data_IF_276552587726
#
_entry.id   IF_276552587726
#
_cell.length_a   1.000
_cell.length_b   1.000
_cell.length_c   1.000
_cell.angle_alpha   90.00
_cell.angle_beta   90.00
_cell.angle_gamma   90.00
#
_symmetry.space_group_name_H-M   'P 1'
#
loop_
_entity.id
_entity.type
_entity.pdbx_description
1 polymer ?
#
# COMPACT_ATOMS: atom_id res chain seq x y z
N UNK A 1 -8.30 11.76 -9.30
CA UNK A 1 -9.44 10.62 -9.57
C UNK A 1 -9.70 9.47 -10.51
N UNK A 2 -9.42 10.27 -12.02
CA UNK A 2 -9.47 9.40 -13.09
C UNK A 2 -7.82 8.15 -13.59
N UNK A 3 -7.37 8.28 -12.74
CA UNK A 3 -6.19 7.29 -12.56
C UNK A 3 -6.12 6.35 -11.79
N UNK A 4 -7.00 6.69 -10.80
CA UNK A 4 -7.34 5.46 -9.85
C UNK A 4 -9.10 4.80 -10.38
N UNK A 5 -9.00 4.91 -11.40
CA UNK A 5 -10.68 4.81 -12.17
C UNK A 5 -9.90 3.67 -12.93
N UNK A 6 -9.08 4.39 -14.11
CA UNK A 6 -8.39 3.64 -14.92
C UNK A 6 -7.60 2.12 -14.31
N UNK A 7 -6.86 2.57 -13.22
CA UNK A 7 -6.68 1.22 -12.96
C UNK A 7 -7.16 0.45 -12.00
N UNK A 8 -8.43 0.68 -11.50
CA UNK A 8 -9.22 -0.04 -11.35
C UNK A 8 -10.30 -0.72 -12.39
N UNK A 9 -10.50 -0.29 -13.24
CA UNK A 9 -10.37 -1.11 -14.80
C UNK A 9 -9.34 -2.03 -15.53
N UNK A 10 -8.12 -1.75 -14.96
CA UNK A 10 -7.15 -2.59 -15.40
C UNK A 10 -7.19 -3.85 -14.69
N UNK A 11 -7.67 -3.65 -13.62
CA UNK A 11 -7.45 -4.55 -12.22
C UNK A 11 -8.64 -5.75 -12.85
N UNK A 12 -9.88 -5.10 -13.00
CA UNK A 12 -10.89 -6.04 -12.93
C UNK A 12 -10.86 -6.71 -14.54
N UNK A 13 -10.35 -6.59 -15.25
CA UNK A 13 -9.57 -6.89 -17.13
C UNK A 13 -8.33 -7.97 -16.64
N UNK A 14 -7.36 -7.80 -15.87
CA UNK A 14 -6.66 -8.45 -14.91
C UNK A 14 -7.24 -9.91 -14.48
N UNK A 15 -8.39 -9.80 -14.35
CA UNK A 15 -9.10 -11.00 -13.78
C UNK A 15 -10.45 -11.60 -14.47
N UNK A 16 -10.30 -10.79 -15.78
CA UNK A 16 -11.30 -11.19 -16.91
C UNK A 16 -12.63 -10.90 -16.90
N UNK A 17 -12.70 -9.97 -15.92
CA UNK A 17 -13.73 -9.07 -15.45
C UNK A 17 -14.00 -7.84 -16.43
N UNK A 18 -15.67 -7.79 -17.16
CA UNK A 18 -15.45 -6.46 -18.04
C UNK A 18 -15.87 -5.19 -17.19
N UNK A 19 -14.83 -4.21 -16.98
CA UNK A 19 -15.34 -2.96 -16.05
C UNK A 19 -16.07 -2.83 -15.72
N UNK A 20 -16.47 -2.50 -13.95
CA UNK A 20 -17.49 -2.55 -13.33
C UNK A 20 -18.26 -0.71 -13.51
N UNK A 21 -17.93 0.31 -14.50
CA UNK A 21 -18.17 1.15 -14.53
C UNK A 21 -19.05 2.49 -14.23
N UNK A 22 -20.67 1.52 -14.08
CA UNK A 22 -21.55 1.84 -13.35
C UNK A 22 -21.62 1.86 -12.04
N UNK A 23 -20.78 1.32 -11.10
CA UNK A 23 -20.29 1.37 -9.78
C UNK A 23 -19.67 2.34 -9.36
N UNK A 24 -19.93 3.15 -8.18
CA UNK A 24 -18.55 3.88 -7.70
C UNK A 24 -17.70 2.85 -7.15
N UNK A 25 -16.49 3.69 -6.73
CA UNK A 25 -15.29 3.26 -6.80
C UNK A 25 -14.87 2.42 -5.83
N UNK A 26 -15.48 2.56 -4.62
CA UNK A 26 -15.22 1.84 -3.25
C UNK A 26 -16.29 0.52 -3.74
N UNK A 27 -17.15 0.31 -4.28
CA UNK A 27 -18.13 -1.15 -4.44
C UNK A 27 -17.48 -2.16 -5.58
N UNK A 28 -16.05 -1.35 -6.59
CA UNK A 28 -15.33 -1.78 -7.36
C UNK A 28 -14.23 -2.58 -6.24
N UNK A 29 -13.50 -1.75 -5.73
CA UNK A 29 -12.26 -2.07 -4.82
C UNK A 29 -13.32 -3.72 -4.07
N UNK A 30 -13.92 -3.07 -3.10
CA UNK A 30 -14.83 -4.51 -2.33
C UNK A 30 -15.29 -5.83 -3.15
N UNK A 31 -15.93 -5.54 -4.28
CA UNK A 31 -16.08 -6.68 -5.06
C UNK A 31 -14.87 -7.13 -5.80
N UNK A 32 -13.83 -6.33 -5.99
CA UNK A 32 -12.64 -6.79 -6.57
C UNK A 32 -11.75 -7.69 -5.27
N UNK A 33 -11.60 -7.02 -4.01
CA UNK A 33 -10.96 -7.69 -2.84
C UNK A 33 -11.77 -9.05 -2.61
N UNK A 34 -12.85 -9.02 -2.76
CA UNK A 34 -13.78 -10.62 -2.47
C UNK A 34 -13.87 -11.55 -3.64
N UNK A 35 -13.20 -10.79 -4.43
CA UNK A 35 -13.19 -12.09 -5.59
C UNK A 35 -11.91 -12.49 -5.89
N UNK A 36 -10.21 -11.85 -5.58
CA UNK A 36 -9.42 -12.32 -5.30
C UNK A 36 -8.65 -12.96 -3.86
N UNK A 37 -9.64 -12.68 -3.18
CA UNK A 37 -9.81 -13.40 -1.44
C UNK A 37 -10.48 -14.27 -1.84
N UNK A 38 -11.59 -15.00 -2.27
CA UNK A 38 -12.08 -16.38 -2.98
C UNK A 38 -11.56 -17.15 -4.07
N UNK A 39 -10.73 -16.70 -5.19
CA UNK A 39 -9.52 -17.11 -5.56
C UNK A 39 -9.04 -18.29 -4.74
N UNK A 40 -7.93 -17.35 -3.87
CA UNK A 40 -7.24 -17.91 -3.10
C UNK A 40 -7.31 -19.08 -1.81
N UNK A 41 -8.80 -18.54 -1.14
CA UNK A 41 -9.70 -19.33 -0.37
C UNK A 41 -9.44 -20.23 -1.00
N UNK A 42 -10.10 -20.62 -2.80
CA UNK A 42 -10.39 -21.95 -3.43
C UNK A 42 -8.67 -22.52 -3.60
N UNK A 43 -7.67 -22.29 -3.00
CA UNK A 43 -6.47 -22.25 -3.75
C UNK A 43 -5.98 -22.98 -2.12
N UNK A 44 -6.23 -22.23 -1.12
CA UNK A 44 -5.74 -22.86 0.45
C UNK A 44 -7.01 -23.85 0.89
N UNK A 45 -8.12 -23.48 1.23
CA UNK A 45 -9.00 -24.29 1.65
C UNK A 45 -9.70 -25.30 0.89
N UNK A 46 -9.77 -25.03 -0.69
CA UNK A 46 -10.13 -26.01 -1.23
C UNK A 46 -11.90 -25.45 -2.28
N UNK A 47 -12.37 -24.23 -0.92
CA UNK A 47 -13.67 -23.52 -1.10
C UNK A 47 -13.89 -22.12 -0.84
N UNK A 48 -14.41 -21.15 -1.68
CA UNK A 48 -14.71 -20.17 -0.90
C UNK A 48 -15.30 -20.01 -0.04
N UNK A 49 -15.46 -18.71 1.22
CA UNK A 49 -15.52 -18.59 2.62
C UNK A 49 -17.06 -17.52 2.30
N UNK A 50 -17.76 -17.91 3.19
CA UNK A 50 -19.05 -17.03 3.56
C UNK A 50 -18.51 -15.52 4.33
N UNK A 51 -18.97 -14.72 4.59
CA UNK A 51 -18.43 -13.95 6.09
C UNK A 51 -18.11 -12.35 5.40
N UNK A 52 -18.10 -11.98 6.20
CA UNK A 52 -17.21 -10.08 5.84
C UNK A 52 -15.98 -10.53 5.37
N UNK A 53 -15.42 -9.61 4.70
CA UNK A 53 -14.12 -9.81 4.34
C UNK A 53 -12.99 -9.76 4.95
N UNK A 54 -13.15 -8.91 6.36
CA UNK A 54 -11.79 -8.56 7.47
C UNK A 54 -12.23 -10.36 8.10
N UNK A 55 -13.07 -10.93 8.67
CA UNK A 55 -13.40 -12.31 8.77
C UNK A 55 -12.29 -13.34 8.22
N UNK A 56 -12.64 -13.36 6.75
CA UNK A 56 -12.83 -14.08 5.69
C UNK A 56 -10.99 -14.08 5.12
N UNK A 57 -10.21 -13.22 5.11
CA UNK A 57 -8.71 -12.31 5.48
C UNK A 57 -8.34 -12.96 6.40
N UNK A 58 -8.98 -13.28 8.22
CA UNK A 58 -8.19 -13.19 8.99
C UNK A 58 -8.27 -15.32 9.64
N UNK A 59 -9.44 -15.48 8.64
CA UNK A 59 -9.49 -17.14 8.29
C UNK A 59 -8.26 -17.52 8.08
N UNK A 60 -8.26 -16.96 6.70
CA UNK A 60 -7.55 -17.38 5.58
C UNK A 60 -5.97 -17.43 6.22
N UNK A 61 -5.42 -16.40 6.92
CA UNK A 61 -4.05 -15.90 7.49
C UNK A 61 -4.01 -16.33 8.24
N UNK A 62 -4.49 -16.67 9.14
CA UNK A 62 -4.65 -17.67 10.50
C UNK A 62 -4.22 -19.84 9.97
N UNK A 63 -5.25 -19.87 8.91
CA UNK A 63 -4.91 -21.41 8.65
C UNK A 63 -3.62 -21.77 7.84
N UNK A 64 -3.21 -20.63 6.87
CA UNK A 64 -1.74 -20.76 6.06
C UNK A 64 -0.61 -20.51 7.73
N UNK A 65 -1.10 -19.93 8.26
CA UNK A 65 0.35 -19.73 9.11
C UNK A 65 0.20 -20.82 10.40
N UNK A 66 -1.13 -21.42 11.02
CA UNK A 66 -1.19 -22.30 11.78
C UNK A 66 -0.27 -23.49 10.86
N UNK A 67 -0.57 -24.05 9.64
CA UNK A 67 -0.11 -25.09 8.76
C UNK A 67 1.33 -25.03 9.07
N UNK A 68 2.04 -23.83 8.90
CA UNK A 68 3.40 -23.51 8.62
C UNK A 68 4.26 -23.32 10.84
N UNK A 69 3.30 -22.98 11.23
CA UNK A 69 3.99 -22.86 12.71
C UNK A 69 4.13 -24.35 13.06
N UNK A 70 3.01 -25.07 12.64
CA UNK A 70 2.94 -26.69 13.27
C UNK A 70 3.67 -27.77 12.33
N UNK A 71 4.50 -27.48 11.52
CA UNK A 71 5.56 -27.76 10.95
C UNK A 71 6.85 -27.89 11.15
N UNK A 72 7.24 -26.35 11.86
CA UNK A 72 8.29 -25.89 12.66
C UNK A 72 8.11 -26.18 14.04
N UNK A 73 7.42 -26.51 14.77
CA UNK A 73 6.93 -27.00 15.67
C UNK A 73 6.95 -25.79 16.71
N UNK A 74 6.28 -24.15 16.06
CA UNK A 74 6.14 -23.22 16.64
C UNK A 74 4.48 -23.52 17.40
N UNK A 75 5.44 -23.28 19.18
CA UNK A 75 4.33 -23.85 20.29
C UNK A 75 3.38 -22.28 21.14
N UNK A 76 4.25 -21.75 20.89
CA UNK A 76 3.60 -20.29 21.10
C UNK A 76 2.99 -19.01 20.03
N UNK A 77 1.85 -18.97 20.39
CA UNK A 77 0.75 -18.61 19.55
C UNK A 77 0.39 -17.22 20.04
N UNK A 78 0.87 -16.82 20.78
CA UNK A 78 0.62 -15.27 21.68
C UNK A 78 1.09 -14.42 20.94
N UNK A 79 1.99 -14.37 19.94
CA UNK A 79 2.47 -12.95 19.61
C UNK A 79 1.77 -12.33 18.74
N UNK A 80 1.99 -11.06 17.88
CA UNK A 80 1.04 -10.82 17.02
C UNK A 80 1.26 -11.57 15.53
N UNK A 81 0.58 -11.12 14.31
CA UNK A 81 0.19 -11.76 13.49
C UNK A 81 1.74 -12.04 12.58
N UNK A 82 1.96 -10.51 12.52
CA UNK A 82 3.56 -9.96 12.20
C UNK A 82 4.74 -10.52 12.85
N UNK A 83 4.92 -10.98 14.04
CA UNK A 83 6.23 -11.56 14.60
C UNK A 83 5.76 -13.09 14.27
N UNK A 84 4.81 -13.87 14.64
CA UNK A 84 4.52 -14.98 14.28
C UNK A 84 5.14 -15.83 12.44
N UNK A 85 4.55 -14.86 11.64
CA UNK A 85 5.07 -14.55 10.40
C UNK A 85 6.37 -14.41 10.33
N UNK A 86 7.51 -13.71 10.99
CA UNK A 86 8.71 -13.27 11.61
C UNK A 86 9.35 -14.66 11.74
N UNK A 87 8.82 -14.99 12.71
CA UNK A 87 9.48 -16.53 13.06
C UNK A 87 9.13 -17.49 12.27
N UNK A 88 7.96 -18.13 11.49
CA UNK A 88 8.29 -18.72 10.35
C UNK A 88 9.00 -18.85 9.43
N UNK A 89 9.16 -17.63 9.20
CA UNK A 89 9.97 -16.83 8.03
C UNK A 89 11.77 -17.40 8.30
N UNK A 90 12.21 -17.37 9.37
CA UNK A 90 13.08 -17.39 10.03
C UNK A 90 13.80 -19.02 9.49
N UNK A 91 12.41 -19.89 10.07
CA UNK A 91 12.62 -20.96 9.50
C UNK A 91 12.85 -21.67 7.91
N UNK A 92 11.50 -20.94 7.64
CA UNK A 92 12.11 -20.65 5.91
C UNK A 92 13.12 -20.58 5.92
N UNK A 93 13.43 -19.57 5.66
CA UNK A 93 15.47 -18.78 5.27
C UNK A 93 16.31 -20.04 5.66
N UNK A 94 16.18 -20.58 6.75
CA UNK A 94 17.40 -21.65 7.21
C UNK A 94 17.09 -23.22 6.70
N UNK A 95 16.17 -23.39 6.24
CA UNK A 95 15.92 -24.37 5.23
C UNK A 95 16.13 -24.09 4.11
N UNK A 96 16.29 -22.51 3.54
CA UNK A 96 16.43 -22.18 2.14
C UNK A 96 18.09 -22.36 2.24
N UNK A 97 19.16 -21.81 3.07
CA UNK A 97 20.29 -21.84 2.83
C UNK A 97 20.91 -23.26 3.62
N UNK A 98 19.82 -24.51 4.03
CA UNK A 98 21.10 -25.63 4.25
C UNK A 98 21.37 -26.06 2.95
N UNK A 99 22.15 -26.32 2.79
CA UNK A 99 23.25 -27.06 1.76
C UNK A 99 23.33 -28.33 1.98
N UNK A 100 23.12 -29.30 3.10
CA UNK A 100 22.09 -30.93 3.61
C UNK A 100 21.42 -30.95 3.00
N UNK A 101 20.36 -30.62 2.37
CA UNK A 101 18.90 -30.82 2.09
C UNK A 101 18.55 -31.36 0.86
N UNK A 102 17.97 -31.57 0.26
CA UNK A 102 17.26 -32.31 -0.71
C UNK A 102 16.98 -30.89 -1.93
N UNK A 103 16.71 -30.52 -3.26
CA UNK A 103 16.25 -29.72 -3.90
C UNK A 103 14.58 -29.97 -4.20
N UNK A 104 13.83 -30.72 -3.38
CA UNK A 104 12.44 -31.03 -3.06
C UNK A 104 12.02 -30.54 -1.68
N UNK A 105 13.22 -30.39 -0.83
CA UNK A 105 12.97 -29.48 0.63
C UNK A 105 13.11 -28.03 0.39
N UNK A 106 14.44 -27.55 -0.42
CA UNK A 106 14.54 -26.43 -0.90
C UNK A 106 13.30 -25.60 -1.38
N UNK A 107 13.00 -26.37 -2.81
CA UNK A 107 11.45 -25.89 -2.94
C UNK A 107 10.28 -25.44 -2.54
N UNK A 108 10.15 -27.11 -1.52
CA UNK A 108 9.04 -26.37 -0.30
C UNK A 108 9.42 -25.45 0.26
N UNK A 109 10.49 -24.96 0.70
CA UNK A 109 11.43 -23.96 1.87
C UNK A 109 10.80 -22.52 0.56
N UNK A 110 10.98 -22.68 -0.41
CA UNK A 110 10.60 -21.40 -1.60
C UNK A 110 9.05 -21.30 -1.85
N UNK A 111 8.78 -22.13 -1.49
CA UNK A 111 6.66 -22.09 -1.71
C UNK A 111 6.52 -21.66 -0.21
N UNK A 112 6.92 -22.16 1.16
CA UNK A 112 6.79 -21.90 2.22
C UNK A 112 6.99 -20.22 2.36
N UNK A 113 8.12 -19.28 1.89
CA UNK A 113 8.45 -18.09 2.04
C UNK A 113 6.82 -17.42 1.08
N UNK A 114 6.62 -18.24 0.02
CA UNK A 114 5.35 -17.70 -0.81
C UNK A 114 4.43 -17.43 -0.06
N UNK A 115 4.13 -18.48 1.05
CA UNK A 115 2.54 -18.31 2.04
C UNK A 115 3.13 -17.35 2.83
N UNK A 116 3.88 -17.22 3.51
CA UNK A 116 3.96 -16.01 4.43
C UNK A 116 4.29 -15.00 3.61
N UNK A 117 4.43 -14.37 2.44
CA UNK A 117 4.77 -13.03 1.98
C UNK A 117 3.26 -13.41 1.64
N UNK A 118 2.47 -13.85 0.90
CA UNK A 118 0.83 -13.74 0.91
C UNK A 118 0.25 -13.61 2.55
N UNK A 119 0.49 -14.43 3.56
CA UNK A 119 -0.13 -13.61 4.74
C UNK A 119 0.27 -12.45 5.34
N UNK A 120 1.85 -12.09 4.73
CA UNK A 120 1.90 -10.48 4.58
C UNK A 120 1.44 -9.63 3.96
N UNK A 121 0.82 -9.85 2.63
CA UNK A 121 -0.24 -9.33 1.66
C UNK A 121 -1.74 -9.12 2.65
N UNK A 122 -2.12 -10.20 3.12
CA UNK A 122 -3.70 -10.94 3.53
C UNK A 122 -3.69 -9.37 4.88
N UNK A 123 -2.54 -9.39 5.74
CA UNK A 123 -2.73 -8.30 7.00
C UNK A 123 -2.48 -6.59 6.50
N UNK A 124 -2.16 -6.98 5.15
CA UNK A 124 -1.62 -5.90 4.80
C UNK A 124 -2.67 -5.03 4.05
N UNK A 125 -4.23 -5.78 3.91
CA UNK A 125 -5.40 -5.31 3.68
C UNK A 125 -6.32 -5.50 4.89
N UNK A 126 -6.26 -4.44 5.53
CA UNK A 126 -7.59 -3.88 6.38
C UNK A 126 -9.02 -3.54 5.54
N UNK A 127 -9.72 -4.74 6.03
CA UNK A 127 -10.64 -5.13 5.06
C UNK A 127 -11.88 -4.45 5.28
N UNK A 128 -11.57 -3.41 6.78
CA UNK A 128 -12.04 -2.16 6.98
C UNK A 128 -12.13 -1.02 6.27
N UNK A 129 -11.42 -0.85 5.15
CA UNK A 129 -10.99 0.52 4.50
C UNK A 129 -12.69 0.57 3.45
N UNK A 130 -13.00 -0.48 2.80
CA UNK A 130 -13.90 -0.12 1.65
C UNK A 130 -15.64 -0.34 1.93
N UNK A 131 -15.44 -0.43 3.52
CA UNK A 131 -16.57 -0.45 4.24
C UNK A 131 -17.04 0.65 4.86
N UNK A 132 -16.22 1.63 5.89
CA UNK A 132 -16.70 2.31 6.82
C UNK A 132 -16.75 3.57 6.18
N UNK A 133 -17.12 3.75 4.51
CA UNK A 133 -16.71 5.02 3.87
C UNK A 133 -15.26 5.43 3.67
N UNK A 134 -14.56 5.07 2.98
CA UNK A 134 -12.89 5.68 2.74
C UNK A 134 -12.82 6.88 2.68
N UNK A 135 -12.17 7.30 2.68
CA UNK A 135 -11.60 8.84 1.83
C UNK A 135 -10.90 8.46 0.45
N UNK A 136 -9.97 9.00 -0.30
CA UNK A 136 -9.96 8.91 -1.63
C UNK A 136 -8.41 8.54 -1.30
N UNK A 137 -7.64 8.86 -0.01
CA UNK A 137 -6.33 7.83 0.03
C UNK A 137 -6.49 7.14 0.68
N UNK A 138 -7.76 6.40 1.48
CA UNK A 138 -7.75 4.59 1.64
C UNK A 138 -7.77 4.18 0.53
N UNK A 139 -8.87 4.56 -0.76
CA UNK A 139 -8.89 4.22 -1.95
C UNK A 139 -7.69 3.79 -2.66
N UNK A 140 -6.57 4.81 -2.69
CA UNK A 140 -5.53 5.17 -2.94
C UNK A 140 -4.60 4.24 -2.98
N UNK A 141 -4.54 3.94 -1.29
CA UNK A 141 -3.76 3.02 -0.80
C UNK A 141 -4.00 1.35 -1.16
N UNK A 142 -5.35 1.18 -1.51
CA UNK A 142 -5.93 -0.18 -1.73
C UNK A 142 -5.76 -0.73 -2.78
N UNK A 143 -6.10 0.19 -3.47
CA UNK A 143 -5.48 -0.01 -5.24
C UNK A 143 -4.11 0.28 -5.82
N UNK A 144 -3.35 0.82 -4.86
CA UNK A 144 -1.68 1.11 -5.09
C UNK A 144 -0.85 -0.61 -4.96
N UNK A 145 -1.95 -1.27 -3.29
CA UNK A 145 -1.37 -2.82 -3.22
C UNK A 145 -1.78 -3.65 -4.00
N UNK A 146 -2.85 -3.14 -4.51
CA UNK A 146 -3.50 -4.17 -5.33
C UNK A 146 -3.05 -4.16 -7.21
N UNK A 147 -2.43 -2.44 -7.48
CA UNK A 147 -1.42 -2.64 -8.85
C UNK A 147 0.01 -3.55 -8.26
N UNK A 148 0.31 -3.47 -6.88
CA UNK A 148 1.68 -4.39 -6.88
C UNK A 148 1.98 -5.92 -6.81
N UNK A 149 0.97 -6.19 -6.11
CA UNK A 149 0.21 -7.73 -6.10
C UNK A 149 -0.37 -8.40 -7.33
N UNK A 150 -1.21 -7.24 -7.80
CA UNK A 150 -2.11 -8.69 -8.57
C UNK A 150 -1.42 -8.46 -10.80
N UNK A 151 -1.14 -6.75 -10.89
CA UNK A 151 -0.26 -6.18 -11.85
C UNK A 151 1.36 -6.70 -12.11
N UNK A 152 1.27 -7.26 -10.59
CA UNK A 152 3.44 -7.44 -10.20
C UNK A 152 3.87 -6.43 -10.22
N UNK A 153 3.94 -5.36 -10.32
CA UNK A 153 4.71 -4.46 -9.91
C UNK A 153 5.34 -3.94 -8.62
N UNK A 154 6.73 -3.62 -9.26
CA UNK A 154 7.82 -3.74 -8.16
C UNK A 154 7.92 -2.51 -7.43
N UNK A 155 6.48 -1.60 -7.48
CA UNK A 155 6.10 -0.41 -6.72
C UNK A 155 4.74 0.04 -7.72
N UNK A 156 3.92 0.50 -6.69
CA UNK A 156 2.89 1.43 -7.06
C UNK A 156 3.34 2.83 -8.22
N UNK A 157 2.20 3.23 -8.88
CA UNK A 157 2.53 4.42 -9.57
C UNK A 157 2.09 5.77 -9.50
N UNK A 158 3.50 6.87 -9.35
CA UNK A 158 3.04 7.72 -8.78
C UNK A 158 1.62 8.41 -9.31
N UNK A 159 0.56 9.00 -8.22
CA UNK A 159 -0.44 9.52 -8.43
C UNK A 159 -0.99 10.94 -8.24
N UNK A 160 -0.17 11.20 -7.85
CA UNK A 160 -0.05 12.61 -6.62
C UNK A 160 1.42 13.09 -6.92
N UNK A 161 1.02 14.59 -6.76
CA UNK A 161 2.42 15.55 -6.18
C UNK A 161 2.69 15.67 -4.83
N UNK A 162 3.28 14.64 -4.34
CA UNK A 162 3.95 14.38 -2.98
C UNK A 162 4.68 15.36 -2.16
N UNK A 163 4.31 15.91 -1.30
CA UNK A 163 5.61 17.15 -0.60
C UNK A 163 5.75 16.43 0.97
N UNK A 164 7.92 15.74 0.71
CA UNK A 164 7.78 16.15 2.19
C UNK A 164 8.41 17.26 2.59
N UNK A 165 8.91 17.24 4.70
CA UNK A 165 9.62 18.53 5.39
C UNK A 165 10.30 17.22 5.76
N UNK A 166 11.65 17.73 5.65
CA UNK A 166 12.42 16.90 7.00
C UNK A 166 12.85 17.71 7.82
N UNK A 167 12.66 17.52 9.31
CA UNK A 167 12.98 18.20 10.07
C UNK A 167 14.06 17.38 10.83
N UNK A 168 15.20 18.22 11.30
CA UNK A 168 15.99 17.27 12.13
C UNK A 168 16.61 17.85 13.85
N UNK A 169 15.76 17.23 14.68
CA UNK A 169 16.47 17.05 15.85
C UNK A 169 17.68 17.78 16.51
N UNK A 170 17.82 18.27 17.89
CA UNK A 170 19.29 18.11 18.16
C UNK A 170 19.74 16.70 18.66
N UNK A 171 21.02 16.61 18.24
CA UNK A 171 21.38 15.30 18.78
C UNK A 171 21.36 15.17 20.07
N UNK A 172 21.06 13.72 20.73
CA UNK A 172 21.03 12.86 21.63
C UNK A 172 22.50 12.57 22.35
N UNK A 173 23.40 12.62 23.15
CA UNK A 173 24.57 12.41 23.23
C UNK A 173 24.22 11.14 24.02
N UNK A 174 24.96 10.12 24.11
CA UNK A 174 24.50 9.06 24.41
C UNK A 174 26.12 8.12 25.59
N UNK A 175 26.24 7.86 26.38
CA UNK A 175 27.60 7.29 26.81
C UNK A 175 27.92 6.16 26.19
N UNK A 176 28.84 5.55 26.01
CA UNK A 176 29.64 3.97 25.85
C UNK A 176 29.59 3.63 26.89
N UNK A 177 28.86 2.52 27.50
CA UNK A 177 29.13 1.61 29.00
C UNK A 177 27.93 0.56 28.91
N UNK A 178 27.97 -0.23 29.74
CA UNK A 178 26.91 -1.17 29.81
C UNK A 178 25.43 -0.86 30.45
N UNK A 179 24.72 -0.60 29.80
CA UNK A 179 23.65 0.12 30.05
C UNK A 179 22.67 -0.82 30.61
N UNK A 180 21.93 -0.41 32.08
CA UNK A 180 20.43 -1.09 32.56
C UNK A 180 19.31 -0.60 31.21
N UNK A 181 18.41 -2.03 31.37
CA UNK A 181 17.41 -1.82 30.99
C UNK A 181 16.59 -0.42 31.15
N UNK A 182 16.36 0.26 31.97
CA UNK A 182 15.59 1.59 32.85
C UNK A 182 16.57 3.17 31.69
N UNK A 183 17.84 2.35 31.67
CA UNK A 183 18.67 3.53 30.74
C UNK A 183 18.36 3.73 29.59
N UNK A 184 17.70 2.47 28.84
CA UNK A 184 17.51 2.21 27.12
C UNK A 184 15.70 2.66 26.97
N UNK A 185 15.10 2.25 27.91
CA UNK A 185 13.68 2.82 28.26
C UNK A 185 13.52 4.64 28.68
N UNK A 186 14.24 5.82 29.41
CA UNK A 186 14.56 6.93 29.45
C UNK A 186 15.16 7.57 27.88
N UNK A 187 16.09 6.61 27.35
CA UNK A 187 16.44 7.14 25.91
C UNK A 187 15.60 7.03 25.06
N UNK A 188 14.86 5.72 24.71
CA UNK A 188 13.49 5.47 23.45
C UNK A 188 12.62 6.88 24.30
N UNK A 189 12.18 7.18 25.69
CA UNK A 189 11.20 7.58 25.42
C UNK A 189 11.47 9.45 25.30
N UNK A 190 12.57 9.74 25.39
CA UNK A 190 13.76 10.65 25.34
C UNK A 190 13.57 10.92 23.88
N UNK A 191 13.82 10.47 23.05
CA UNK A 191 13.88 9.75 21.50
C UNK A 191 12.21 10.34 20.91
N UNK A 192 11.19 9.45 21.45
CA UNK A 192 9.71 9.99 20.99
C UNK A 192 9.27 11.47 21.03
N UNK A 193 9.93 11.99 22.44
CA UNK A 193 9.31 13.50 23.24
C UNK A 193 9.91 14.37 22.22
N UNK A 194 11.24 14.28 21.61
CA UNK A 194 11.81 14.94 20.59
C UNK A 194 11.29 14.65 19.41
N UNK A 195 10.94 13.82 18.96
CA UNK A 195 10.73 13.61 17.85
C UNK A 195 9.18 14.08 17.39
N UNK A 196 8.16 13.63 18.61
CA UNK A 196 6.63 14.68 18.63
C UNK A 196 6.95 15.90 18.71
N UNK A 197 7.83 16.53 19.38
CA UNK A 197 8.00 17.72 19.12
C UNK A 197 8.32 18.23 18.22
N UNK A 198 9.58 17.96 17.00
CA UNK A 198 9.67 17.90 16.31
C UNK A 198 8.21 18.06 14.86
N UNK A 199 7.44 16.99 14.94
CA UNK A 199 6.25 16.78 14.29
C UNK A 199 5.44 18.06 14.70
N UNK A 200 4.94 18.22 15.68
CA UNK A 200 4.00 19.69 15.85
C UNK A 200 4.33 21.09 15.87
N UNK A 201 5.56 20.72 15.49
CA UNK A 201 6.15 22.35 14.67
C UNK A 201 6.38 22.19 13.15
N UNK A 202 5.82 21.06 12.54
CA UNK A 202 5.70 21.35 11.02
C UNK A 202 4.51 21.95 10.55
N UNK A 203 4.94 23.26 10.38
CA UNK A 203 3.99 24.13 9.80
C UNK A 203 4.16 23.96 8.18
N UNK A 204 2.99 23.14 7.95
CA UNK A 204 2.38 23.10 6.33
C UNK A 204 1.88 24.34 5.74
N UNK A 205 2.99 25.23 5.13
CA UNK A 205 2.71 25.97 4.12
C UNK A 205 1.25 25.57 3.38
N UNK A 206 0.13 25.82 3.25
CA UNK A 206 -0.47 25.56 2.30
C UNK A 206 -0.66 26.11 0.51
N UNK A 207 -1.17 25.26 -0.16
CA UNK A 207 -0.80 25.20 -1.62
C UNK A 207 -1.35 26.96 -2.11
N UNK A 208 -1.85 27.52 -1.48
CA UNK A 208 -2.95 28.94 -1.71
C UNK A 208 -2.27 30.16 -1.90
N UNK A 209 -0.89 30.16 -1.18
CA UNK A 209 -0.89 31.71 -0.22
C UNK A 209 0.42 32.24 -1.50
N UNK A 210 1.10 31.35 -2.17
CA UNK A 210 1.96 32.09 -3.36
C UNK A 210 1.48 32.96 -4.16
N UNK A 211 0.35 33.17 -4.51
CA UNK A 211 -0.17 33.85 -5.21
C UNK A 211 -0.01 35.44 -4.70
N UNK A 212 -0.24 35.85 -3.81
CA UNK A 212 -0.27 37.00 -3.21
C UNK A 212 1.21 37.67 -2.97
N UNK A 213 2.12 36.95 -2.57
CA UNK A 213 3.21 37.60 -1.55
C UNK A 213 4.59 38.10 -2.51
N UNK A 214 4.42 38.46 -3.75
CA UNK A 214 5.70 39.22 -4.91
C UNK A 214 5.15 40.05 -5.46
N UNK A 215 4.22 40.83 -4.87
CA UNK A 215 3.88 42.16 -5.83
C UNK A 215 4.76 43.17 -5.30
N UNK A 216 5.87 43.80 -5.55
CA UNK A 216 6.63 44.55 -5.05
C UNK A 216 8.36 44.42 -5.79
N UNK A 217 8.25 45.44 -6.97
CA UNK A 217 9.64 45.27 -7.78
C UNK A 217 10.75 45.57 -7.14
N UNK A 218 11.92 45.11 -7.32
CA UNK A 218 13.52 45.51 -7.74
C UNK A 218 13.80 45.50 -9.05
N UNK A 219 14.50 47.16 -9.34
CA UNK A 219 13.81 47.74 -10.93
C UNK A 219 15.45 47.31 -11.35
N UNK A 220 16.19 46.88 -10.92
CA UNK A 220 17.99 46.40 -11.08
C UNK A 220 18.49 45.11 -11.07
N UNK A 221 17.19 44.14 -12.18
CA UNK A 221 17.72 42.63 -12.48
C UNK A 221 17.59 42.31 -14.00
N UNK A 222 18.50 42.05 -14.43
CA UNK A 222 18.22 41.79 -16.12
C UNK A 222 17.93 40.70 -15.99
N UNK A 223 17.06 39.68 -17.01
CA UNK A 223 16.36 38.67 -17.19
C UNK A 223 17.01 37.64 -17.72
N UNK A 224 17.33 36.91 -16.82
CA UNK A 224 18.24 35.65 -18.14
C UNK A 224 17.05 34.46 -18.63
N UNK A 225 17.20 34.41 -19.81
CA UNK A 225 16.07 33.93 -21.05
C UNK A 225 16.40 32.33 -20.58
N UNK A 226 15.39 31.27 -20.62
CA UNK A 226 15.36 30.05 -20.39
C UNK A 226 13.71 29.98 -20.28
N UNK A 227 12.73 29.67 -21.69
CA UNK A 227 11.15 29.38 -20.76
C UNK A 227 10.86 27.67 -20.33
N UNK A 228 10.26 27.87 -19.23
CA UNK A 228 9.28 26.52 -18.80
C UNK A 228 8.00 27.09 -19.09
N UNK A 229 7.78 26.24 -20.43
CA UNK A 229 6.28 26.30 -20.87
C UNK A 229 5.08 25.53 -20.14
N UNK A 230 4.64 25.92 -19.15
CA UNK A 230 3.45 25.95 -18.28
C UNK A 230 2.27 25.53 -19.29
N UNK A 231 1.41 24.95 -19.75
CA UNK A 231 0.67 24.79 -20.45
C UNK A 231 -0.44 24.96 -19.66
N UNK A 232 -1.46 25.60 -19.09
CA UNK A 232 -2.95 25.53 -18.92
C UNK A 232 -4.04 24.83 -19.71
N UNK A 233 -4.51 23.61 -19.17
CA UNK A 233 -6.05 23.34 -19.76
C UNK A 233 -6.91 24.24 -19.95
N UNK A 234 -7.53 24.48 -21.31
CA UNK A 234 -8.16 25.61 -21.75
C UNK A 234 -9.64 24.68 -22.01
N UNK A 235 -10.67 25.50 -21.07
CA UNK A 235 -12.05 24.50 -21.38
C UNK A 235 -13.03 25.49 -22.60
N UNK A 236 -13.33 24.53 -22.83
CA UNK A 236 -14.78 24.53 -23.61
C UNK A 236 -14.91 25.50 -25.22
N UNK A 237 -15.35 24.93 -26.16
CA UNK A 237 -16.68 25.06 -26.77
C UNK A 237 -16.92 24.01 -27.75
N UNK A 238 -18.54 24.05 -27.75
CA UNK A 238 -19.35 23.85 -29.35
C UNK A 238 -19.26 24.78 -30.44
N UNK A 239 -19.29 24.22 -31.60
CA UNK A 239 -20.08 23.16 -32.13
C UNK A 239 -20.07 22.51 -33.46
N UNK A 240 -20.50 22.02 -34.76
CA UNK A 240 -22.26 22.38 -34.77
C UNK A 240 -22.21 20.78 -36.08
N UNK A 241 -23.28 20.22 -36.16
CA UNK A 241 -23.83 19.43 -36.86
C UNK A 241 -22.99 18.05 -37.34
N UNK A 242 -23.75 16.92 -37.94
CA UNK A 242 -25.46 17.02 -38.19
C UNK A 242 -25.77 16.55 -39.35
N UNK A 243 -25.19 14.52 -39.86
CA UNK A 243 -26.70 14.42 -40.34
C UNK A 243 -26.68 12.79 -40.01
N UNK A 244 -27.80 11.96 -40.41
CA UNK A 244 -28.02 10.58 -40.33
C UNK A 244 -29.27 10.61 -41.52
N UNK A 245 -30.00 9.75 -42.05
CA UNK A 245 -29.22 8.07 -42.03
C UNK A 245 -29.53 7.52 -43.56
N UNK A 246 -29.50 6.21 -43.04
CA UNK A 246 -30.17 5.28 -44.32
C UNK A 246 -29.51 3.55 -44.06
N UNK A 247 -30.73 2.73 -44.43
CA UNK A 247 -30.32 1.22 -43.72
C UNK A 247 -29.09 0.66 -45.14
N UNK A 248 -29.16 -0.65 -44.40
CA UNK A 248 -28.88 -1.55 -45.05
C UNK A 248 -28.59 -3.01 -44.03
N UNK A 249 -30.14 -3.70 -43.85
CA UNK A 249 -30.12 -5.31 -43.48
C UNK A 249 -29.79 -5.40 -42.28
#
# INVERSE_FOLDING_TARGET
>A
MDELLALMDLLEERILWRPKRRLILRKRIYQFAEAILGLKEKEYLGQTQDGLLPERIQSLAEFILQRLETKYGIADRTPSLPERVKNCRRHAIQLTENMDLSEEEHETAKLELDDLFFVTQLFSYPGTYVSAKPTIEDMAETLDKFEEDVLRKSSASIRGTRRAVIAFGKPIPVEPGKRGKSQIHALTEKLEQDVQALLDNIQLETCGERQMASGKGNPNRKPNKLPATCHPPLATRSNTGGNNPTNAR
#
